data_IF_891740460597
#
_entry.id   IF_891740460597
#
_cell.length_a   1.000
_cell.length_b   1.000
_cell.length_c   1.000
_cell.angle_alpha   90.00
_cell.angle_beta   90.00
_cell.angle_gamma   90.00
#
_symmetry.space_group_name_H-M   'P 1'
#
loop_
_entity.id
_entity.type
_entity.pdbx_description
1 polymer ?
#
# COMPACT_ATOMS: atom_id res chain seq x y z
N UNK A 1 -6.88 25.41 9.07
CA UNK A 1 -5.61 25.33 7.89
C UNK A 1 -6.33 24.27 6.89
N UNK A 2 -6.71 24.66 5.69
CA UNK A 2 -6.64 23.28 4.73
C UNK A 2 -5.65 22.77 4.19
N UNK A 3 -5.87 21.57 4.34
CA UNK A 3 -5.11 20.64 4.22
C UNK A 3 -4.84 19.90 2.74
N UNK A 4 -4.88 21.11 1.34
CA UNK A 4 -5.24 20.73 0.13
C UNK A 4 -4.39 19.67 -0.29
N UNK A 5 -4.58 18.81 -0.38
CA UNK A 5 -3.62 17.71 -1.02
C UNK A 5 -3.56 18.16 -2.39
N UNK A 6 -2.68 17.94 -3.37
CA UNK A 6 -2.31 18.58 -4.72
C UNK A 6 -3.76 17.75 -5.47
N UNK A 7 -4.04 18.17 -6.64
CA UNK A 7 -5.24 17.95 -7.37
C UNK A 7 -5.40 16.63 -7.35
N UNK A 8 -5.18 15.67 -6.33
CA UNK A 8 -4.93 14.00 -6.39
C UNK A 8 -6.34 13.68 -7.77
N UNK A 9 -6.21 13.06 -8.74
CA UNK A 9 -7.14 12.41 -9.13
C UNK A 9 -7.39 11.13 -9.11
N UNK A 10 -8.84 10.72 -8.77
CA UNK A 10 -9.65 9.62 -8.36
C UNK A 10 -9.59 9.22 -9.64
N UNK A 11 -9.38 7.90 -9.89
CA UNK A 11 -9.96 7.17 -11.02
C UNK A 11 -10.92 5.85 -10.13
N UNK A 12 -11.97 5.72 -10.53
CA UNK A 12 -12.89 4.13 -10.55
C UNK A 12 -12.48 3.36 -11.65
N UNK A 13 -12.40 2.11 -11.28
CA UNK A 13 -12.17 1.16 -12.42
C UNK A 13 -12.41 -0.38 -11.79
N UNK A 14 -12.53 -1.62 -12.44
CA UNK A 14 -13.25 -2.38 -12.43
C UNK A 14 -12.32 -3.64 -12.16
N UNK A 15 -11.46 -3.71 -13.10
CA UNK A 15 -10.32 -4.51 -13.02
C UNK A 15 -8.92 -4.41 -13.45
N UNK A 16 -8.37 -5.44 -12.71
CA UNK A 16 -6.91 -5.34 -12.91
C UNK A 16 -6.15 -6.49 -13.74
N UNK A 17 -5.40 -6.24 -14.45
CA UNK A 17 -4.32 -6.83 -15.51
C UNK A 17 -3.15 -6.90 -15.91
N UNK A 18 -2.43 -6.92 -14.71
CA UNK A 18 -1.04 -6.93 -14.67
C UNK A 18 -0.19 -8.00 -15.45
N UNK A 19 0.79 -8.13 -15.84
CA UNK A 19 1.44 -9.14 -16.57
C UNK A 19 3.08 -8.98 -15.82
N UNK A 20 3.59 -10.14 -15.31
CA UNK A 20 5.00 -10.09 -14.50
C UNK A 20 5.83 -10.38 -15.78
N UNK A 21 6.71 -9.87 -16.18
CA UNK A 21 7.77 -9.94 -17.42
C UNK A 21 9.24 -9.57 -17.09
N UNK A 22 10.19 -10.01 -17.24
CA UNK A 22 11.39 -9.83 -16.84
C UNK A 22 11.98 -8.63 -17.16
N UNK A 23 12.35 -7.49 -16.66
CA UNK A 23 12.75 -6.30 -17.04
C UNK A 23 14.02 -5.94 -16.55
N UNK A 24 15.14 -5.52 -17.78
CA UNK A 24 16.12 -4.90 -16.94
C UNK A 24 16.14 -3.58 -16.74
N UNK A 25 15.83 -3.12 -15.22
CA UNK A 25 15.97 -1.92 -14.64
C UNK A 25 17.27 -1.19 -14.71
N UNK A 26 17.54 -0.72 -15.94
CA UNK A 26 18.78 0.54 -15.98
C UNK A 26 19.20 1.10 -14.59
N UNK A 27 18.32 1.71 -14.14
CA UNK A 27 18.88 2.67 -12.82
C UNK A 27 20.06 1.12 -11.91
N UNK A 28 19.44 0.07 -11.61
CA UNK A 28 19.34 -0.42 -10.88
C UNK A 28 20.84 -1.42 -11.08
N UNK A 29 21.20 -1.18 -12.20
CA UNK A 29 22.29 -1.73 -12.94
C UNK A 29 23.25 -0.72 -12.91
N UNK A 30 22.75 0.52 -13.42
CA UNK A 30 24.08 1.58 -13.57
C UNK A 30 24.72 2.09 -12.05
N UNK A 31 24.05 1.78 -11.03
CA UNK A 31 24.01 2.48 -9.70
C UNK A 31 24.56 0.95 -8.35
N UNK A 32 24.64 -0.16 -9.26
CA UNK A 32 24.68 -0.80 -8.10
C UNK A 32 25.34 -1.00 -6.90
N UNK A 33 26.75 -0.40 -6.56
CA UNK A 33 27.70 -0.22 -5.85
C UNK A 33 27.15 0.70 -5.06
N UNK A 34 26.74 2.14 -5.47
CA UNK A 34 25.65 3.19 -4.32
C UNK A 34 24.44 2.12 -3.78
N UNK A 35 23.39 1.85 -4.57
CA UNK A 35 22.34 1.11 -4.49
C UNK A 35 22.95 -0.06 -3.05
N UNK A 36 24.28 -0.79 -3.40
CA UNK A 36 24.24 -1.92 -2.30
C UNK A 36 24.59 -1.13 -0.65
N UNK A 37 25.67 -0.22 -0.91
CA UNK A 37 26.69 0.65 0.29
C UNK A 37 24.91 1.39 0.90
N UNK A 38 23.84 2.39 0.50
CA UNK A 38 22.57 2.23 0.62
C UNK A 38 22.40 1.47 1.35
N UNK A 39 21.86 0.67 0.71
CA UNK A 39 21.55 -0.95 1.70
C UNK A 39 22.09 -1.00 2.85
N UNK A 40 23.46 -1.48 2.95
CA UNK A 40 23.82 -1.40 4.25
C UNK A 40 24.47 -0.33 5.04
N UNK A 41 24.06 0.84 4.78
CA UNK A 41 23.73 1.78 5.79
C UNK A 41 22.27 2.01 6.41
N UNK A 42 21.00 1.84 5.98
CA UNK A 42 20.02 1.14 6.07
C UNK A 42 19.64 0.42 7.01
N UNK A 43 20.66 -0.67 6.56
CA UNK A 43 20.21 -1.84 7.67
C UNK A 43 21.15 -1.88 8.85
N UNK A 44 22.28 -0.99 8.59
CA UNK A 44 22.87 -0.48 10.61
C UNK A 44 21.78 0.13 10.93
N UNK A 45 20.99 0.72 10.41
CA UNK A 45 20.14 2.10 10.97
C UNK A 45 19.45 0.72 11.39
N UNK A 46 18.64 0.00 10.72
CA UNK A 46 17.29 -1.03 11.14
C UNK A 46 18.03 -2.30 10.84
N UNK A 47 18.70 -3.17 11.44
CA UNK A 47 19.13 -4.55 11.45
C UNK A 47 18.14 -5.68 10.94
N UNK A 48 16.23 -5.66 11.29
CA UNK A 48 15.49 -6.47 10.93
C UNK A 48 15.01 -6.04 9.28
N UNK A 49 15.82 -4.92 8.75
CA UNK A 49 15.68 -4.80 7.32
C UNK A 49 16.17 -6.18 6.30
N UNK A 50 15.26 -6.88 5.88
CA UNK A 50 15.74 -7.95 4.71
C UNK A 50 15.91 -7.60 3.31
N UNK A 51 16.40 -7.98 2.72
CA UNK A 51 16.69 -7.58 0.78
C UNK A 51 15.63 -8.60 0.27
N UNK A 52 14.45 -8.81 0.44
CA UNK A 52 13.80 -9.75 -0.12
C UNK A 52 13.47 -9.20 -2.33
N UNK A 53 12.64 -9.94 -2.33
CA UNK A 53 12.18 -9.81 -3.59
C UNK A 53 10.56 -9.00 -3.60
N UNK A 54 10.69 -8.01 -5.11
CA UNK A 54 9.41 -7.19 -4.79
C UNK A 54 9.08 -6.71 -6.48
N UNK A 55 7.67 -6.21 -6.57
CA UNK A 55 7.68 -6.18 -7.80
C UNK A 55 7.14 -4.79 -7.65
N UNK A 56 7.48 -4.12 -8.80
CA UNK A 56 7.25 -2.76 -9.43
C UNK A 56 6.74 -2.54 -10.98
N UNK A 57 5.70 -1.68 -11.32
CA UNK A 57 5.48 -1.55 -12.61
C UNK A 57 6.98 -0.38 -13.37
N UNK A 58 6.41 -1.01 -14.93
CA UNK A 58 7.06 -0.40 -15.77
C UNK A 58 6.47 0.64 -17.03
N UNK A 59 5.29 0.16 -16.80
CA UNK A 59 4.02 0.63 -17.45
C UNK A 59 2.80 0.28 -17.17
N UNK A 60 2.03 1.18 -16.96
CA UNK A 60 0.19 0.90 -17.12
C UNK A 60 -0.67 2.00 -17.88
N UNK A 61 -1.64 1.65 -17.72
CA UNK A 61 -2.98 1.75 -18.98
C UNK A 61 -4.02 2.00 -17.94
N UNK A 62 -4.74 2.75 -17.66
CA UNK A 62 -6.41 2.40 -17.70
C UNK A 62 -7.67 2.46 -18.46
N UNK A 63 -7.88 1.71 -19.10
CA UNK A 63 -8.35 1.91 -20.35
C UNK A 63 -10.29 1.02 -20.26
N UNK A 64 -10.86 0.97 -20.56
CA UNK A 64 -12.27 0.65 -20.36
C UNK A 64 -12.61 0.16 -19.28
N UNK A 65 -12.49 0.76 -18.07
CA UNK A 65 -12.93 -0.09 -16.93
C UNK A 65 -11.79 -1.07 -16.44
N UNK A 66 -10.24 -0.99 -16.93
CA UNK A 66 -9.37 -1.91 -16.37
C UNK A 66 -8.19 -0.97 -16.90
N UNK A 67 -7.75 -1.75 -15.52
CA UNK A 67 -5.91 -1.21 -15.43
C UNK A 67 -5.28 -2.18 -15.63
N UNK A 68 -4.49 -1.81 -16.94
CA UNK A 68 -3.54 -3.07 -17.23
C UNK A 68 -1.89 -2.60 -16.98
N UNK A 69 -1.62 -3.30 -17.22
CA UNK A 69 0.12 -3.15 -16.63
C UNK A 69 1.14 -3.83 -16.93
N UNK A 70 2.41 -3.86 -16.70
CA UNK A 70 3.28 -5.17 -16.93
C UNK A 70 4.67 -4.84 -15.38
N UNK A 71 4.87 -5.16 -14.88
CA UNK A 71 5.38 -5.76 -13.89
C UNK A 71 6.60 -6.21 -13.91
N UNK A 72 7.60 -5.80 -13.15
CA UNK A 72 8.93 -6.86 -12.89
C UNK A 72 9.39 -6.68 -11.06
N UNK A 73 10.31 -7.93 -11.58
CA UNK A 73 10.89 -8.20 -9.75
C UNK A 73 12.37 -7.59 -9.83
N UNK A 74 11.99 -6.87 -8.72
CA UNK A 74 13.53 -6.34 -8.38
C UNK A 74 13.72 -6.81 -7.00
N UNK A 75 15.21 -6.73 -6.46
CA UNK A 75 15.25 -6.54 -4.97
C UNK A 75 15.11 -5.04 -3.94
N UNK A 76 14.30 -5.70 -3.09
CA UNK A 76 14.03 -4.77 -2.31
C UNK A 76 15.32 -3.35 -2.20
N UNK A 77 16.24 -3.81 -2.25
CA UNK A 77 17.49 -2.60 -2.36
C UNK A 77 17.60 -1.85 -2.99
N UNK A 78 16.87 -2.06 -4.19
CA UNK A 78 16.75 -1.27 -5.64
C UNK A 78 15.73 -0.51 -5.35
N UNK A 79 14.46 -1.09 -4.95
CA UNK A 79 13.22 -0.32 -4.31
C UNK A 79 13.37 1.08 -3.51
N UNK A 80 14.10 0.44 -2.30
CA UNK A 80 14.33 1.07 -1.03
C UNK A 80 15.62 2.46 -1.56
N UNK A 81 16.28 2.34 -2.27
CA UNK A 81 17.67 3.33 -2.53
C UNK A 81 16.54 4.43 -3.73
N UNK A 82 15.77 3.70 -4.99
CA UNK A 82 15.14 4.56 -6.05
C UNK A 82 14.13 5.64 -5.04
N UNK A 83 13.44 5.39 -4.03
CA UNK A 83 12.38 5.69 -2.81
C UNK A 83 13.27 6.15 -2.74
N UNK A 84 14.20 6.38 -1.47
CA UNK A 84 15.23 7.23 -0.88
C UNK A 84 15.73 8.47 -1.63
N UNK A 85 16.21 8.01 -2.75
CA UNK A 85 16.75 9.08 -3.38
C UNK A 85 15.86 10.07 -4.58
N UNK A 86 14.52 9.99 -4.62
CA UNK A 86 13.59 10.53 -4.62
C UNK A 86 12.94 10.26 -6.21
N UNK A 87 13.39 8.86 -6.06
CA UNK A 87 12.68 8.39 -7.40
C UNK A 87 13.05 8.67 -8.56
N UNK A 88 14.62 9.10 -9.11
CA UNK A 88 15.46 8.92 -10.43
C UNK A 88 14.80 8.55 -11.28
N UNK A 89 14.32 7.34 -11.38
CA UNK A 89 13.47 6.57 -12.78
C UNK A 89 12.15 7.08 -12.55
N UNK A 90 11.64 8.02 -13.23
CA UNK A 90 10.37 8.38 -13.12
C UNK A 90 9.14 7.14 -14.41
N UNK A 91 10.06 6.45 -14.58
CA UNK A 91 8.91 5.45 -15.61
C UNK A 91 8.56 4.02 -14.76
N UNK A 92 9.15 4.00 -13.50
CA UNK A 92 9.29 3.39 -12.82
C UNK A 92 7.90 3.33 -11.82
N UNK A 93 7.16 2.53 -11.40
CA UNK A 93 5.81 2.76 -9.98
C UNK A 93 6.07 1.96 -9.07
N UNK A 94 5.91 1.95 -8.10
CA UNK A 94 5.30 1.53 -6.79
C UNK A 94 3.92 1.13 -6.57
N UNK A 95 3.49 -0.41 -7.05
CA UNK A 95 1.91 -0.28 -7.13
C UNK A 95 1.92 -1.08 -5.67
N UNK A 96 0.06 -0.72 -4.81
CA UNK A 96 -0.01 -1.58 -4.06
C UNK A 96 -1.40 -1.56 -4.20
N UNK A 97 -2.15 -2.54 -3.06
CA UNK A 97 -3.24 -2.47 -3.30
C UNK A 97 -3.31 -2.29 -1.64
N UNK A 98 -4.80 -1.51 -1.00
CA UNK A 98 -4.96 -1.31 0.15
C UNK A 98 -6.35 -0.80 0.17
N UNK A 99 -6.51 -1.51 1.72
CA UNK A 99 -7.76 -2.24 2.28
C UNK A 99 -8.45 -0.77 2.99
N UNK A 100 -9.20 0.41 2.14
CA UNK A 100 -10.35 1.22 3.21
C UNK A 100 -11.44 0.48 3.51
N UNK A 101 -10.85 0.05 5.03
CA UNK A 101 -11.48 -0.36 5.96
C UNK A 101 -12.24 0.31 6.23
N UNK A 102 -14.14 0.00 6.20
CA UNK A 102 -15.38 0.92 7.01
C UNK A 102 -15.94 0.13 8.04
N UNK A 103 -16.16 0.73 8.67
CA UNK A 103 -17.13 0.34 9.67
C UNK A 103 -18.77 0.03 9.38
N UNK A 104 -19.41 -0.05 10.14
CA UNK A 104 -20.80 -0.67 9.81
C UNK A 104 -21.43 1.08 10.15
N UNK A 105 -20.87 2.05 10.74
CA UNK A 105 -21.42 3.25 11.39
C UNK A 105 -20.32 4.29 10.46
N UNK A 106 -19.55 3.85 9.70
CA UNK A 106 -19.50 4.58 8.02
C UNK A 106 -17.81 5.58 8.72
N UNK A 107 -17.05 4.86 9.06
CA UNK A 107 -15.75 5.33 9.89
C UNK A 107 -15.11 4.43 9.28
N UNK A 108 -13.71 5.37 9.15
CA UNK A 108 -12.61 4.48 8.37
C UNK A 108 -11.49 3.79 9.34
N UNK A 109 -11.31 2.91 9.33
CA UNK A 109 -9.97 2.46 10.30
C UNK A 109 -8.56 3.04 9.34
N UNK A 110 -7.40 3.42 9.99
CA UNK A 110 -6.49 3.14 9.53
C UNK A 110 -5.01 2.84 10.51
N UNK A 111 -4.04 1.98 10.49
CA UNK A 111 -2.99 1.82 10.95
C UNK A 111 -2.20 2.80 11.47
N UNK A 112 -1.51 2.99 13.15
CA UNK A 112 -0.38 3.73 13.07
C UNK A 112 1.14 2.40 12.99
N UNK A 113 1.92 2.98 11.41
CA UNK A 113 3.01 2.01 11.23
C UNK A 113 3.88 2.46 12.33
N UNK A 114 4.48 0.97 13.06
CA UNK A 114 5.22 0.75 14.00
C UNK A 114 6.40 1.66 14.18
N UNK A 115 7.19 1.95 15.06
CA UNK A 115 9.08 2.27 15.03
C UNK A 115 9.78 1.76 14.06
N UNK A 116 9.45 0.05 14.29
CA UNK A 116 10.09 -0.80 13.36
C UNK A 116 10.34 -0.95 12.10
N UNK A 117 9.14 -0.23 11.28
CA UNK A 117 9.02 -0.15 9.67
C UNK A 117 9.61 0.53 9.54
N UNK A 118 9.49 0.85 7.84
CA UNK A 118 10.02 1.83 6.72
C UNK A 118 8.92 3.08 6.86
N UNK A 119 7.76 2.99 7.30
CA UNK A 119 7.03 3.94 7.59
C UNK A 119 6.12 4.51 8.65
N UNK A 120 7.67 4.09 9.80
CA UNK A 120 7.43 4.26 11.14
C UNK A 120 6.22 6.13 11.42
N UNK A 121 5.28 5.59 11.82
CA UNK A 121 4.34 6.80 12.11
C UNK A 121 3.42 7.50 11.37
N UNK A 122 3.90 6.80 10.31
CA UNK A 122 2.49 7.07 9.16
C UNK A 122 1.08 6.53 9.34
N UNK A 123 -0.03 7.11 8.94
CA UNK A 123 -1.34 6.12 9.54
C UNK A 123 -1.93 6.14 7.74
N UNK A 124 -1.90 4.40 7.79
CA UNK A 124 -2.55 4.22 5.96
C UNK A 124 -3.22 3.18 6.63
N UNK A 125 -4.16 2.74 5.33
CA UNK A 125 -5.02 1.81 5.20
C UNK A 125 -3.88 0.38 5.37
N UNK A 126 -4.35 -0.84 5.42
CA UNK A 126 -4.09 -2.31 5.52
C UNK A 126 -2.85 -1.95 4.10
N UNK A 127 -1.98 -2.16 3.55
CA UNK A 127 -1.36 -2.20 2.39
C UNK A 127 0.05 -2.69 2.27
N UNK A 128 0.61 -3.48 1.21
CA UNK A 128 1.95 -3.83 1.13
C UNK A 128 2.22 -3.84 -0.16
N UNK A 129 3.60 -3.64 -0.59
CA UNK A 129 4.25 -3.68 -2.14
C UNK A 129 4.30 -5.06 -2.39
N UNK A 130 3.55 -5.52 -3.43
CA UNK A 130 3.46 -7.12 -3.74
C UNK A 130 5.01 -7.75 -3.78
N UNK A 131 5.09 -9.00 -3.73
CA UNK A 131 6.36 -9.80 -3.45
C UNK A 131 5.85 -11.29 -4.69
N UNK A 132 7.02 -11.83 -5.20
CA UNK A 132 6.76 -13.12 -5.57
C UNK A 132 5.09 -13.68 -5.40
N UNK A 133 5.16 -13.55 -4.32
CA UNK A 133 3.90 -14.32 -3.70
C UNK A 133 2.58 -14.15 -4.21
N UNK A 134 2.42 -13.30 -4.98
CA UNK A 134 1.22 -12.69 -5.29
C UNK A 134 1.18 -12.85 -7.04
N UNK A 135 1.85 -13.12 -7.21
CA UNK A 135 2.01 -13.64 -8.62
C UNK A 135 1.13 -15.47 -8.86
N UNK A 136 0.57 -15.31 -9.96
CA UNK A 136 -0.35 -16.16 -10.20
C UNK A 136 0.96 -17.39 -10.77
N UNK A 137 0.51 -18.47 -11.15
CA UNK A 137 1.18 -19.26 -12.21
C UNK A 137 1.38 -19.01 -13.88
N UNK A 138 0.16 -18.26 -13.94
CA UNK A 138 0.42 -17.31 -15.68
C UNK A 138 1.29 -16.49 -15.27
N UNK A 139 2.07 -16.05 -14.75
CA UNK A 139 2.54 -14.62 -14.68
C UNK A 139 1.57 -13.39 -14.13
N UNK A 140 0.88 -13.46 -13.69
CA UNK A 140 -0.06 -12.12 -13.75
C UNK A 140 -0.02 -12.08 -12.08
N UNK A 141 0.37 -10.87 -11.92
CA UNK A 141 0.54 -9.93 -10.35
C UNK A 141 -1.19 -9.93 -10.05
N UNK A 142 -1.32 -11.03 -9.12
CA UNK A 142 -2.68 -10.64 -8.18
C UNK A 142 -2.69 -9.64 -7.20
N UNK A 143 -2.88 -8.22 -7.31
CA UNK A 143 -3.37 -7.39 -6.20
C UNK A 143 -4.55 -7.57 -5.51
N UNK A 144 -5.47 -8.56 -6.00
CA UNK A 144 -6.43 -8.97 -4.75
C UNK A 144 -6.01 -9.94 -3.52
N UNK A 145 -5.01 -11.19 -4.12
CA UNK A 145 -4.47 -11.74 -3.20
C UNK A 145 -3.56 -11.05 -2.25
N UNK A 146 -2.72 -9.80 -2.77
CA UNK A 146 -1.87 -8.74 -2.55
C UNK A 146 -2.62 -8.24 -1.26
N UNK A 147 -4.04 -7.71 -1.65
CA UNK A 147 -4.24 -6.85 -0.67
C UNK A 147 -5.20 -8.24 0.69
N UNK A 148 -5.58 -9.28 0.47
CA UNK A 148 -6.17 -10.24 1.06
C UNK A 148 -5.21 -10.29 2.40
N UNK A 149 -3.87 -10.71 1.59
CA UNK A 149 -2.69 -10.88 2.46
C UNK A 149 -2.44 -10.07 3.77
N UNK A 150 -1.86 -8.75 3.04
CA UNK A 150 -1.76 -7.39 3.93
C UNK A 150 -2.91 -7.46 5.02
N UNK A 151 -4.11 -7.14 4.81
CA UNK A 151 -5.14 -7.45 5.27
C UNK A 151 -5.01 -8.14 6.62
N UNK A 152 -5.24 -9.42 6.14
CA UNK A 152 -5.11 -10.27 7.08
C UNK A 152 -4.04 -10.42 8.07
N UNK A 153 -2.57 -10.01 7.67
CA UNK A 153 -1.50 -9.89 8.92
C UNK A 153 -1.03 -8.71 9.65
N UNK A 154 -1.89 -7.26 8.88
CA UNK A 154 -1.93 -6.24 9.24
C UNK A 154 -2.78 -6.26 10.73
N UNK A 155 -4.03 -6.76 10.28
CA UNK A 155 -5.53 -6.50 11.00
C UNK A 155 -5.94 -8.09 11.74
N UNK A 156 -5.37 -9.41 10.98
CA UNK A 156 -6.08 -10.20 11.92
C UNK A 156 -7.48 -10.51 10.99
N UNK A 157 -7.78 -9.98 9.82
CA UNK A 157 -9.09 -9.97 9.46
C UNK A 157 -8.98 -10.47 8.14
N UNK A 158 -9.82 -11.66 7.26
CA UNK A 158 -10.33 -12.63 6.34
C UNK A 158 -10.63 -11.54 5.82
N UNK A 159 -10.63 -11.36 4.76
CA UNK A 159 -11.19 -10.63 3.25
C UNK A 159 -12.49 -11.00 2.87
N UNK A 160 -12.83 -12.59 3.23
CA UNK A 160 -14.26 -13.11 2.72
C UNK A 160 -15.51 -12.73 4.07
N UNK A 161 -14.95 -12.18 5.23
CA UNK A 161 -15.80 -11.75 6.25
C UNK A 161 -16.51 -10.13 5.81
N UNK A 162 -15.77 -9.47 5.03
CA UNK A 162 -16.16 -8.16 4.71
C UNK A 162 -17.31 -7.99 3.66
N UNK A 163 -18.07 -7.26 3.34
CA UNK A 163 -18.55 -6.51 2.21
C UNK A 163 -17.71 -5.98 1.24
N UNK A 164 -17.24 -6.38 -0.08
CA UNK A 164 -16.01 -5.92 -1.24
C UNK A 164 -17.05 -4.94 -1.77
N UNK A 165 -16.61 -3.40 -1.88
CA UNK A 165 -16.81 -2.84 -2.76
C UNK A 165 -16.84 -3.10 -4.38
N UNK A 166 -17.97 -2.57 -5.24
CA UNK A 166 -18.00 -3.38 -6.54
C UNK A 166 -16.48 -2.79 -7.43
N UNK A 167 -15.97 -1.45 -7.11
CA UNK A 167 -14.70 -1.03 -7.38
C UNK A 167 -13.65 -1.07 -7.23
N UNK A 168 -12.23 -0.44 -7.80
CA UNK A 168 -11.37 -0.23 -7.12
C UNK A 168 -11.39 1.34 -7.19
N UNK A 169 -10.28 2.67 -6.29
CA UNK A 169 -10.53 3.58 -6.75
C UNK A 169 -8.48 3.16 -6.77
N UNK A 170 -8.65 4.28 -8.02
CA UNK A 170 -6.87 4.54 -8.37
C UNK A 170 -6.37 6.01 -7.54
N UNK A 171 -5.56 6.06 -6.96
CA UNK A 171 -4.78 7.21 -6.66
C UNK A 171 -4.06 7.57 -6.82
N UNK A 172 -3.18 8.39 -7.59
CA UNK A 172 -2.29 8.39 -7.59
C UNK A 172 -0.65 9.39 -6.86
N UNK A 173 -0.07 9.19 -6.54
CA UNK A 173 1.31 10.32 -5.87
C UNK A 173 2.60 10.42 -6.33
N UNK A 174 2.87 11.00 -7.03
CA UNK A 174 4.24 10.76 -8.00
C UNK A 174 4.45 9.33 -8.36
N UNK A 175 5.14 8.52 -7.84
CA UNK A 175 5.45 7.17 -8.71
C UNK A 175 5.07 6.13 -7.82
N UNK A 176 3.33 6.25 -6.68
CA UNK A 176 3.11 5.30 -5.81
C UNK A 176 1.58 5.50 -6.38
N UNK A 177 1.59 4.43 -6.57
CA UNK A 177 0.03 4.10 -7.37
C UNK A 177 -0.82 2.90 -6.25
N UNK A 178 -1.44 3.78 -5.51
CA UNK A 178 -2.65 3.73 -4.86
C UNK A 178 -3.52 2.96 -5.33
N UNK A 179 -4.41 1.19 -5.06
CA UNK A 179 -5.15 0.90 -5.51
C UNK A 179 -6.25 0.40 -4.47
N UNK A 180 -7.19 1.40 -3.90
CA UNK A 180 -7.84 1.09 -2.76
C UNK A 180 -9.32 0.21 -2.98
N UNK A 181 -9.26 -0.88 -2.27
CA UNK A 181 -11.15 -1.11 -2.50
C UNK A 181 -11.29 -1.39 -1.03
N UNK A 182 -12.84 -0.71 -0.82
CA UNK A 182 -13.53 -0.58 -0.10
C UNK A 182 -14.13 -1.89 0.22
N UNK A 183 -13.88 -1.92 2.40
CA UNK A 183 -14.26 -3.38 2.36
C UNK A 183 -14.84 -3.21 3.58
N UNK A 184 -16.04 -3.21 3.74
CA UNK A 184 -17.30 -2.46 4.86
C UNK A 184 -17.02 -4.22 6.19
N UNK A 185 -16.92 -3.73 7.02
CA UNK A 185 -17.49 -4.84 8.52
C UNK A 185 -18.71 -4.52 8.44
N UNK A 186 -19.13 -5.45 9.44
CA UNK A 186 -20.58 -5.58 10.31
C UNK A 186 -20.37 -4.66 11.67
N UNK A 187 -18.90 -4.69 12.02
CA UNK A 187 -19.18 -3.96 13.70
C UNK A 187 -19.24 -2.65 13.61
N UNK A 188 -19.14 -1.81 14.13
CA UNK A 188 -18.71 -0.55 15.10
C UNK A 188 -17.26 -0.23 14.81
N UNK A 189 -16.79 0.83 14.78
CA UNK A 189 -15.63 1.26 14.56
C UNK A 189 -14.78 0.90 15.59
N UNK A 190 -15.26 0.92 17.07
CA UNK A 190 -14.83 0.74 18.35
C UNK A 190 -14.62 -0.74 18.25
N UNK A 191 -15.38 -1.36 18.14
CA UNK A 191 -15.30 -2.58 18.27
C UNK A 191 -14.52 -3.14 17.15
N UNK A 192 -14.80 -2.98 16.11
CA UNK A 192 -13.18 -3.40 14.98
C UNK A 192 -11.86 -2.97 15.40
N UNK A 193 -12.09 -1.94 15.94
CA UNK A 193 -10.34 -1.21 16.24
C UNK A 193 -10.07 -1.96 17.82
N UNK A 194 -11.12 -2.73 18.53
CA UNK A 194 -11.02 -4.03 19.98
C UNK A 194 -10.68 -4.83 19.11
N UNK A 195 -11.05 -4.83 18.32
CA UNK A 195 -10.72 -6.52 17.32
C UNK A 195 -9.31 -6.71 17.12
N UNK A 196 -8.73 -5.67 15.76
CA UNK A 196 -7.21 -5.46 15.60
C UNK A 196 -6.54 -5.37 16.45
N UNK A 197 -6.24 -4.30 17.41
CA UNK A 197 -5.88 -4.13 18.47
C UNK A 197 -5.28 -5.33 19.41
N UNK A 198 -6.35 -6.45 19.79
CA UNK A 198 -5.93 -7.65 19.93
C UNK A 198 -5.30 -8.58 19.11
N UNK A 199 -5.68 -8.52 18.17
CA UNK A 199 -4.84 -9.22 17.27
C UNK A 199 -3.34 -8.81 16.91
N UNK A 200 -2.96 -7.27 17.01
CA UNK A 200 -1.87 -6.79 16.90
C UNK A 200 -1.02 -7.03 18.50
N UNK A 201 -1.34 -7.35 19.50
CA UNK A 201 -0.89 -7.83 20.71
C UNK A 201 -0.73 -9.03 20.98
N UNK A 202 -1.09 -10.00 20.40
CA UNK A 202 -0.36 -11.39 19.67
C UNK A 202 0.32 -11.55 18.54
N UNK A 203 0.74 -10.63 18.03
CA UNK A 203 1.75 -10.41 17.04
C UNK A 203 3.18 -10.14 17.93
N UNK A 204 4.09 -11.26 16.94
CA UNK A 204 5.73 -10.97 17.95
C UNK A 204 6.30 -9.13 17.62
N UNK A 205 5.84 -8.85 16.26
CA UNK A 205 6.73 -7.89 15.36
C UNK A 205 5.46 -6.88 14.75
N UNK A 206 4.47 -6.83 15.18
CA UNK A 206 3.32 -6.04 14.24
C UNK A 206 3.71 -4.72 13.14
N UNK A 207 3.16 -4.78 12.35
CA UNK A 207 3.42 -3.85 11.42
C UNK A 207 2.76 -2.53 11.98
N UNK A 208 1.37 -2.28 12.64
CA UNK A 208 1.11 -1.60 13.08
C UNK A 208 0.91 -1.62 14.94
N UNK A 209 1.02 -0.18 15.28
CA UNK A 209 1.08 0.14 16.54
C UNK A 209 0.11 0.56 17.01
N UNK A 210 -0.73 1.19 16.19
CA UNK A 210 -2.45 1.38 17.00
C UNK A 210 -3.36 1.95 15.47
N UNK A 211 -4.34 1.67 16.11
CA UNK A 211 -5.46 1.93 14.78
C UNK A 211 -6.51 3.07 15.57
N UNK A 212 -6.18 3.87 13.90
CA UNK A 212 -7.18 5.48 14.35
C UNK A 212 -8.24 5.24 13.71
N UNK A 213 -9.49 5.64 14.35
CA UNK A 213 -10.83 5.76 13.45
C UNK A 213 -11.01 6.76 13.00
N UNK A 214 -11.19 7.07 11.58
CA UNK A 214 -11.07 8.08 10.99
C UNK A 214 -12.85 8.56 10.87
N UNK A 215 -13.62 9.66 10.98
CA UNK A 215 -15.23 9.67 10.94
C UNK A 215 -15.11 10.64 9.62
N UNK A 216 -14.21 12.11 9.61
CA UNK A 216 -14.74 12.64 8.66
C UNK A 216 -13.26 13.97 8.53
N UNK A 217 -13.10 14.58 7.35
CA UNK A 217 -12.16 15.50 7.55
C UNK A 217 -11.31 16.50 9.36
N UNK A 218 -12.22 16.44 9.93
CA UNK A 218 -11.70 17.06 10.97
C UNK A 218 -10.87 16.13 11.66
N UNK A 219 -10.36 14.55 11.18
CA UNK A 219 -9.93 13.63 11.83
C UNK A 219 -8.57 13.42 11.32
N UNK A 220 -8.25 14.00 10.34
CA UNK A 220 -7.48 14.16 8.88
C UNK A 220 -6.00 14.47 10.03
N UNK A 221 -5.09 13.63 9.56
CA UNK A 221 -3.81 13.56 10.54
C UNK A 221 -2.81 14.26 9.24
N UNK A 222 -1.64 14.82 10.16
CA UNK A 222 -0.27 15.24 8.84
C UNK A 222 0.48 13.99 8.83
N UNK A 223 -0.01 12.82 9.02
CA UNK A 223 0.48 11.53 9.28
C UNK A 223 0.20 11.01 8.42
N UNK A 224 -1.08 10.91 7.71
CA UNK A 224 -1.78 10.49 6.67
C UNK A 224 -1.04 10.59 5.30
N UNK A 225 -0.25 9.80 4.85
CA UNK A 225 -0.17 10.04 3.26
C UNK A 225 -0.80 10.59 2.33
N UNK A 226 -0.79 11.35 1.21
CA UNK A 226 -1.69 11.96 0.20
C UNK A 226 -2.87 11.33 -0.55
N UNK A 227 -2.71 9.70 -0.59
CA UNK A 227 -3.15 9.13 -0.98
C UNK A 227 -4.57 8.55 -0.34
N UNK A 228 -4.12 8.60 1.06
CA UNK A 228 -5.15 8.23 2.06
C UNK A 228 -6.07 9.57 2.64
N UNK A 229 -5.80 10.78 2.54
CA UNK A 229 -6.36 11.96 2.53
C UNK A 229 -7.21 11.93 1.57
N UNK A 230 -6.73 12.19 0.15
CA UNK A 230 -7.35 12.13 -0.91
C UNK A 230 -8.59 10.79 -1.46
N UNK A 231 -8.25 9.77 -1.11
CA UNK A 231 -9.07 8.88 -0.99
C UNK A 231 -10.37 9.16 0.10
N UNK A 232 -10.07 9.55 0.88
CA UNK A 232 -11.20 9.67 2.34
C UNK A 232 -12.00 10.85 1.65
N UNK A 233 -11.83 12.18 1.34
CA UNK A 233 -12.36 13.48 0.54
C UNK A 233 -13.13 13.22 -0.52
N UNK A 234 -12.52 12.32 -1.39
CA UNK A 234 -13.87 11.31 -2.29
C UNK A 234 -14.85 11.18 -1.84
N UNK A 235 -14.42 10.24 -0.97
CA UNK A 235 -16.02 9.15 -0.38
C UNK A 235 -16.82 10.04 0.39
N UNK A 236 -16.39 11.20 1.12
CA UNK A 236 -17.13 12.30 2.01
C UNK A 236 -17.77 13.14 1.19
N UNK A 237 -17.82 13.69 -0.11
CA UNK A 237 -18.26 14.29 -1.01
C UNK A 237 -19.73 13.98 -1.57
#
# INVERSE_FOLDING_TARGET
MSFGAPNIQIIEFDRIEIAVEPWRWEFSVARRDEIDRHFARRQRERPALWNGRVLLLNRYEIRGGVLHGSSFETDYANFLAWRDWGFPDAGVFNVFAAAALRAADGAYLVGEMAPTTANAGQLHFPCGTPDPQDVTPGNVLDLGRNLSRELLEETGMEIGTLESGPRWSFVRDRCFLALLKRLTARQSAEDLRSRILRHLGSEAEPEFSDIRIVRGPADFDPAMPPFVIAYLENVWR
#
